data_IF_560705048714
#
_entry.id   IF_560705048714
#
_cell.length_a   1.000
_cell.length_b   1.000
_cell.length_c   1.000
_cell.angle_alpha   90.00
_cell.angle_beta   90.00
_cell.angle_gamma   90.00
#
_symmetry.space_group_name_H-M   'P 1'
#
loop_
_entity.id
_entity.type
_entity.pdbx_description
1 polymer ?
#
# COMPACT_ATOMS: atom_id res chain seq x y z
N UNK A 1 -35.05 -7.33 5.87
CA UNK A 1 -33.71 -6.84 6.57
C UNK A 1 -32.56 -7.61 5.34
N UNK A 2 -32.07 -6.91 4.40
CA UNK A 2 -31.37 -7.28 3.67
C UNK A 2 -29.45 -7.85 4.29
N UNK A 3 -29.60 -9.09 3.91
CA UNK A 3 -27.94 -10.41 4.31
C UNK A 3 -26.89 -8.89 4.24
N UNK A 4 -26.12 -8.85 5.01
CA UNK A 4 -25.07 -7.48 5.39
C UNK A 4 -23.90 -8.59 4.62
N UNK A 5 -23.66 -8.08 3.11
CA UNK A 5 -22.50 -8.89 2.40
C UNK A 5 -21.37 -8.50 3.55
N UNK A 6 -20.81 -9.68 4.18
CA UNK A 6 -19.56 -10.23 4.80
C UNK A 6 -18.52 -9.16 3.94
N UNK A 7 -18.02 -8.56 4.67
CA UNK A 7 -17.02 -7.54 3.88
C UNK A 7 -15.71 -8.73 4.21
N UNK A 8 -14.87 -9.32 2.51
CA UNK A 8 -13.79 -9.97 2.89
C UNK A 8 -13.16 -9.54 3.97
N UNK A 9 -12.76 -10.39 5.20
CA UNK A 9 -11.43 -10.26 6.03
C UNK A 9 -10.02 -9.28 4.83
N UNK A 10 -9.53 -8.46 5.24
CA UNK A 10 -8.34 -7.99 4.86
C UNK A 10 -7.14 -8.69 4.62
N UNK A 11 -6.96 -9.73 5.72
CA UNK A 11 -6.08 -10.61 6.10
C UNK A 11 -6.68 -11.94 5.16
N UNK A 12 -7.44 -12.05 4.50
CA UNK A 12 -8.22 -13.47 3.47
C UNK A 12 -7.80 -13.01 1.69
N UNK A 13 -6.99 -11.56 1.61
CA UNK A 13 -6.53 -11.33 0.19
C UNK A 13 -4.57 -11.55 0.13
N UNK A 14 -4.19 -11.84 1.79
CA UNK A 14 -2.89 -11.80 1.59
C UNK A 14 -2.60 -13.26 1.52
N UNK A 15 -1.20 -13.28 0.41
CA UNK A 15 -0.90 -14.51 0.47
C UNK A 15 -0.29 -15.45 1.28
N UNK A 16 -0.61 -16.71 2.14
CA UNK A 16 0.04 -17.10 3.02
C UNK A 16 0.85 -17.76 2.77
N UNK A 17 2.06 -17.63 1.56
CA UNK A 17 3.26 -18.05 1.29
C UNK A 17 4.20 -16.80 1.46
N UNK A 18 3.77 -15.33 1.45
CA UNK A 18 5.02 -14.63 1.36
C UNK A 18 3.97 -13.17 2.25
N UNK A 19 2.80 -13.13 2.80
CA UNK A 19 2.56 -12.65 3.73
C UNK A 19 1.91 -11.14 3.39
N UNK A 20 2.21 -10.17 2.00
CA UNK A 20 2.43 -9.11 1.48
C UNK A 20 1.79 -8.84 0.52
N UNK A 21 1.78 -9.92 -0.61
CA UNK A 21 0.98 -9.75 -1.91
C UNK A 21 -0.27 -10.29 -2.01
N UNK A 22 -1.87 -9.86 -3.22
CA UNK A 22 -2.56 -10.66 -3.16
C UNK A 22 -1.93 -12.29 -3.58
N UNK A 23 -3.22 -13.16 -3.15
CA UNK A 23 -3.14 -14.13 -3.52
C UNK A 23 -2.86 -15.14 -5.25
N UNK A 24 -1.73 -15.66 -5.06
CA UNK A 24 -1.72 -16.09 -6.58
C UNK A 24 -3.09 -17.12 -6.90
N UNK A 25 -3.03 -16.98 -8.47
CA UNK A 25 -4.45 -17.88 -9.24
C UNK A 25 -3.92 -19.19 -9.08
N UNK A 26 -4.90 -20.54 -8.93
CA UNK A 26 -5.28 -21.33 -8.44
C UNK A 26 -4.20 -21.90 -9.57
N UNK A 27 -4.36 -22.26 -10.33
CA UNK A 27 -3.27 -22.33 -11.72
C UNK A 27 -1.83 -22.41 -11.40
N UNK A 28 -1.27 -21.04 -10.92
CA UNK A 28 0.28 -20.81 -10.72
C UNK A 28 0.67 -21.73 -9.60
N UNK A 29 -0.35 -21.80 -8.60
CA UNK A 29 0.02 -22.38 -7.27
C UNK A 29 -0.19 -23.87 -7.52
N UNK A 30 -0.79 -23.98 -8.53
CA UNK A 30 -0.50 -25.38 -8.82
C UNK A 30 1.04 -26.12 -9.30
N UNK A 31 1.08 -24.77 -10.57
CA UNK A 31 2.16 -25.26 -11.03
C UNK A 31 3.58 -24.71 -10.33
N UNK A 32 3.44 -24.06 -9.40
CA UNK A 32 4.89 -23.85 -8.78
C UNK A 32 5.04 -24.80 -8.04
N UNK A 33 3.57 -25.65 -7.17
CA UNK A 33 4.17 -27.34 -6.58
C UNK A 33 4.37 -28.49 -7.27
N UNK A 34 4.15 -28.36 -8.53
CA UNK A 34 4.35 -29.29 -9.57
C UNK A 34 6.21 -29.16 -9.70
N UNK A 35 6.30 -27.71 -10.26
CA UNK A 35 7.63 -27.53 -10.40
C UNK A 35 8.79 -27.71 -8.82
N UNK A 36 8.23 -27.63 -8.02
CA UNK A 36 9.17 -27.36 -6.79
C UNK A 36 9.58 -29.27 -6.83
N UNK A 37 8.07 -29.90 -7.13
CA UNK A 37 8.17 -31.78 -6.86
C UNK A 37 8.61 -32.06 -7.78
N UNK A 38 8.38 -32.14 -8.63
CA UNK A 38 8.41 -32.74 -10.22
C UNK A 38 10.54 -33.03 -10.24
N UNK A 39 10.88 -32.25 -10.29
CA UNK A 39 13.07 -32.44 -10.49
C UNK A 39 13.08 -33.23 -10.00
N UNK A 40 12.58 -32.68 -8.41
CA UNK A 40 13.86 -34.02 -7.62
C UNK A 40 13.03 -35.84 -7.50
N UNK A 41 11.67 -35.88 -7.74
CA UNK A 41 11.30 -37.42 -8.29
C UNK A 41 11.68 -37.47 -9.32
N UNK A 42 11.67 -37.27 -10.61
CA UNK A 42 12.57 -37.55 -11.57
C UNK A 42 13.70 -38.09 -11.41
N UNK A 43 14.47 -37.08 -10.61
CA UNK A 43 15.72 -37.11 -10.57
C UNK A 43 16.53 -38.80 -9.58
N UNK A 44 15.16 -38.93 -8.63
CA UNK A 44 15.53 -40.14 -7.86
C UNK A 44 14.87 -41.37 -8.78
N UNK A 45 13.88 -41.19 -9.37
CA UNK A 45 13.61 -42.21 -10.51
C UNK A 45 14.82 -42.75 -11.31
N UNK A 46 15.58 -41.53 -12.01
CA UNK A 46 16.50 -41.95 -12.79
C UNK A 46 17.71 -42.67 -11.90
N UNK A 47 18.26 -41.97 -10.72
CA UNK A 47 18.85 -42.62 -9.79
C UNK A 47 18.69 -44.05 -9.75
N UNK A 48 17.41 -44.55 -9.25
CA UNK A 48 16.93 -45.76 -8.73
C UNK A 48 17.39 -46.78 -10.12
N UNK A 49 17.17 -46.28 -11.38
CA UNK A 49 16.95 -46.84 -12.66
C UNK A 49 18.41 -47.05 -13.50
N UNK A 50 19.06 -46.32 -12.46
CA UNK A 50 20.83 -46.42 -12.95
C UNK A 50 21.58 -47.14 -12.32
N UNK A 51 21.02 -47.46 -10.66
CA UNK A 51 22.15 -48.45 -10.07
C UNK A 51 21.67 -49.44 -9.70
N UNK A 52 20.03 -49.87 -10.32
CA UNK A 52 19.45 -50.93 -10.01
C UNK A 52 19.55 -51.53 -8.51
N UNK A 53 19.57 -50.63 -7.44
CA UNK A 53 19.52 -50.99 -5.99
C UNK A 53 18.15 -52.40 -5.90
N UNK A 54 18.90 -53.08 -4.75
CA UNK A 54 17.50 -53.82 -4.33
C UNK A 54 16.06 -53.35 -4.37
N UNK A 55 14.78 -54.11 -4.55
CA UNK A 55 13.62 -53.85 -4.78
C UNK A 55 13.31 -53.34 -3.36
N UNK A 56 13.37 -53.41 -2.30
CA UNK A 56 13.75 -52.61 -0.98
C UNK A 56 13.93 -51.59 -0.58
N UNK A 57 15.08 -51.79 -1.35
CA UNK A 57 15.97 -50.51 -1.22
C UNK A 57 14.92 -49.11 -2.07
N UNK A 58 14.57 -49.07 -3.48
CA UNK A 58 14.03 -48.78 -4.44
C UNK A 58 12.42 -48.49 -3.55
N UNK A 59 12.20 -48.89 -3.42
CA UNK A 59 10.72 -48.59 -2.27
C UNK A 59 10.86 -47.64 -1.01
N UNK A 60 12.06 -48.09 -0.56
CA UNK A 60 12.28 -47.68 0.97
C UNK A 60 12.81 -46.16 0.36
N UNK A 61 13.39 -45.77 -0.52
CA UNK A 61 13.93 -44.59 -0.93
C UNK A 61 13.09 -43.65 -2.05
N UNK A 62 12.01 -44.45 -2.45
CA UNK A 62 10.97 -43.60 -3.08
C UNK A 62 10.23 -43.06 -2.35
N UNK A 63 9.59 -43.94 -1.02
CA UNK A 63 8.53 -43.72 -0.05
C UNK A 63 9.42 -42.53 0.77
N UNK A 64 10.19 -43.21 1.06
CA UNK A 64 10.71 -41.58 2.18
C UNK A 64 11.43 -40.64 1.20
N UNK A 65 11.35 -40.67 0.58
CA UNK A 65 11.98 -39.07 -0.54
C UNK A 65 10.64 -38.40 -1.19
N UNK A 66 9.62 -39.26 -1.45
CA UNK A 66 8.02 -38.23 -1.27
C UNK A 66 7.47 -38.00 -0.66
N UNK A 67 7.60 -38.43 0.78
CA UNK A 67 6.82 -38.12 1.71
C UNK A 67 7.55 -37.06 2.55
N UNK A 68 8.87 -36.94 2.52
CA UNK A 68 9.90 -35.79 3.20
C UNK A 68 9.30 -34.55 1.77
N UNK A 69 9.77 -34.80 0.37
CA UNK A 69 9.06 -33.75 -0.60
C UNK A 69 7.34 -33.08 -0.14
N UNK A 70 6.49 -33.67 -0.03
CA UNK A 70 5.10 -33.59 0.36
C UNK A 70 5.20 -32.84 1.52
N UNK A 71 5.66 -33.06 2.70
CA UNK A 71 5.88 -32.19 3.90
C UNK A 71 6.70 -30.82 4.18
N UNK A 72 7.82 -31.17 3.01
CA UNK A 72 8.40 -29.73 2.59
C UNK A 72 7.54 -28.84 1.63
N UNK A 73 7.00 -29.37 0.67
CA UNK A 73 6.12 -28.48 -0.09
C UNK A 73 4.94 -27.52 0.36
N UNK A 74 4.47 -28.56 1.92
CA UNK A 74 3.78 -27.66 2.53
C UNK A 74 4.03 -26.80 3.50
N UNK A 75 6.00 -26.96 3.35
CA UNK A 75 6.59 -25.59 4.33
C UNK A 75 6.59 -24.44 3.63
N UNK A 76 5.85 -23.52 4.06
CA UNK A 76 5.99 -21.99 3.07
C UNK A 76 7.95 -21.38 2.86
N UNK A 77 8.90 -21.95 3.35
CA UNK A 77 9.92 -21.80 2.66
C UNK A 77 10.45 -22.13 1.52
N UNK A 78 9.78 -23.25 0.54
CA UNK A 78 9.93 -23.71 -0.14
C UNK A 78 8.91 -23.31 -1.03
N UNK A 79 8.55 -22.57 -1.22
CA UNK A 79 7.12 -21.93 -1.74
C UNK A 79 7.60 -20.13 -1.87
N UNK A 80 8.64 -20.02 -0.94
CA UNK A 80 9.23 -18.62 -1.11
C UNK A 80 10.17 -17.99 -2.16
N UNK A 81 11.06 -19.49 -2.49
CA UNK A 81 11.73 -19.61 -3.74
C UNK A 81 11.00 -19.44 -4.91
N UNK A 82 9.99 -19.88 -5.00
CA UNK A 82 8.93 -19.44 -6.46
C UNK A 82 8.27 -18.14 -6.18
N UNK A 83 8.31 -17.32 -5.48
CA UNK A 83 7.03 -16.55 -4.82
C UNK A 83 7.21 -15.23 -5.87
N UNK A 84 8.38 -15.10 -6.50
CA UNK A 84 8.94 -13.94 -7.57
C UNK A 84 8.01 -14.41 -8.93
N UNK A 85 8.58 -15.72 -9.15
CA UNK A 85 7.67 -16.15 -10.53
C UNK A 85 6.15 -16.10 -10.42
N UNK A 86 5.02 -16.88 -8.59
CA UNK A 86 4.41 -16.69 -8.38
C UNK A 86 3.20 -15.60 -8.40
N UNK A 87 3.94 -14.13 -8.31
CA UNK A 87 3.53 -13.17 -8.17
C UNK A 87 4.05 -12.15 -9.79
N UNK A 88 4.53 -12.97 -10.62
CA UNK A 88 5.17 -12.23 -11.64
C UNK A 88 4.43 -11.12 -12.51
N UNK A 89 3.48 -11.23 -12.67
CA UNK A 89 2.28 -10.41 -13.24
C UNK A 89 2.19 -8.82 -12.63
N UNK A 90 2.00 -9.02 -11.20
CA UNK A 90 1.86 -8.03 -10.12
C UNK A 90 3.38 -7.33 -9.93
N UNK A 91 4.21 -8.00 -10.13
CA UNK A 91 5.60 -7.35 -9.81
C UNK A 91 6.13 -6.96 -10.84
N UNK A 92 5.40 -7.14 -12.52
CA UNK A 92 5.60 -6.35 -13.37
C UNK A 92 4.61 -5.28 -13.45
N UNK A 93 3.48 -5.31 -13.16
CA UNK A 93 2.88 -4.03 -13.02
C UNK A 93 3.11 -3.02 -11.89
N UNK A 94 4.20 -3.50 -10.86
CA UNK A 94 4.92 -2.62 -9.82
C UNK A 94 6.01 -2.03 -10.51
N UNK A 95 6.53 -2.97 -11.29
CA UNK A 95 8.16 -2.35 -12.30
C UNK A 95 7.43 -1.41 -13.05
N UNK A 96 6.50 -1.84 -14.06
CA UNK A 96 5.93 -0.54 -15.02
C UNK A 96 5.79 0.85 -14.38
N UNK A 97 4.76 0.90 -13.10
CA UNK A 97 4.76 1.94 -12.23
C UNK A 97 5.52 2.74 -12.04
N UNK A 98 6.53 2.05 -11.52
CA UNK A 98 8.33 2.22 -10.84
C UNK A 98 8.99 2.93 -12.06
N UNK A 99 8.83 2.98 -13.07
CA UNK A 99 9.46 3.13 -14.92
C UNK A 99 8.34 4.09 -15.14
N UNK A 100 7.35 4.09 -14.21
CA UNK A 100 6.71 5.58 -15.24
C UNK A 100 7.08 6.81 -15.40
N UNK A 101 6.93 7.39 -16.45
CA UNK A 101 8.12 8.91 -16.33
C UNK A 101 6.99 9.83 -16.06
N UNK A 102 5.83 9.67 -15.25
CA UNK A 102 5.22 10.99 -15.45
C UNK A 102 4.02 10.19 -13.89
N UNK A 103 3.89 11.10 -12.73
CA UNK A 103 2.63 10.78 -11.83
C UNK A 103 2.49 12.13 -11.70
N UNK A 104 1.11 12.01 -12.26
CA UNK A 104 -0.15 12.75 -11.37
C UNK A 104 -1.29 12.20 -10.71
N UNK A 105 -1.78 13.36 -9.67
CA UNK A 105 -2.73 13.15 -8.89
C UNK A 105 -4.17 13.85 -9.54
N UNK A 106 -5.28 13.20 -9.52
CA UNK A 106 -6.44 13.29 -9.88
C UNK A 106 -7.57 13.38 -8.49
N UNK A 107 -8.44 14.51 -8.56
CA UNK A 107 -9.60 14.68 -7.44
C UNK A 107 -10.12 14.89 -8.19
N UNK A 108 -11.87 13.71 -8.51
CA UNK A 108 -13.03 14.03 -9.24
C UNK A 108 -13.98 13.72 -8.37
N UNK A 109 -15.29 14.09 -8.53
CA UNK A 109 -16.43 13.81 -8.02
C UNK A 109 -17.05 12.55 -8.51
N UNK A 110 -17.16 11.35 -8.43
CA UNK A 110 -18.35 10.07 -9.09
C UNK A 110 -19.14 9.70 -8.43
N UNK A 111 -20.16 9.92 -9.06
CA UNK A 111 -21.14 9.86 -8.28
C UNK A 111 -21.63 8.41 -7.84
N UNK A 112 -22.13 7.87 -6.81
CA UNK A 112 -21.92 6.64 -6.39
C UNK A 112 -23.03 5.33 -7.09
N UNK A 113 -22.93 5.40 -8.30
CA UNK A 113 -23.83 4.42 -8.88
C UNK A 113 -22.44 2.82 -9.15
N UNK A 114 -23.30 1.83 -9.00
CA UNK A 114 -22.48 0.70 -9.88
C UNK A 114 -21.86 0.73 -11.01
N UNK A 115 -20.69 0.19 -11.14
CA UNK A 115 -19.82 0.70 -12.59
C UNK A 115 -19.37 2.28 -13.21
N UNK A 116 -19.23 3.01 -11.66
CA UNK A 116 -18.78 3.80 -12.52
C UNK A 116 -17.18 4.22 -12.16
N UNK A 117 -16.83 3.48 -11.14
CA UNK A 117 -15.17 3.20 -11.20
C UNK A 117 -14.71 2.41 -12.40
N UNK A 118 -15.36 1.76 -12.97
CA UNK A 118 -15.22 0.59 -13.68
C UNK A 118 -14.75 1.25 -14.94
N UNK A 119 -15.80 2.24 -15.34
CA UNK A 119 -15.64 3.32 -16.81
C UNK A 119 -14.59 4.06 -16.18
N UNK A 120 -14.27 4.75 -15.11
CA UNK A 120 -12.92 5.18 -15.06
C UNK A 120 -11.77 4.89 -15.20
N UNK A 121 -11.77 3.43 -14.32
CA UNK A 121 -10.59 2.87 -14.85
C UNK A 121 -10.52 2.58 -16.13
N UNK A 122 -11.25 2.38 -16.48
CA UNK A 122 -11.15 1.69 -17.86
C UNK A 122 -10.70 2.97 -19.23
N UNK A 123 -11.60 4.54 -18.83
CA UNK A 123 -10.94 5.30 -19.73
C UNK A 123 -9.49 5.81 -19.19
N UNK A 124 -9.00 5.30 -17.86
CA UNK A 124 -7.64 5.86 -17.51
C UNK A 124 -6.85 4.84 -18.43
N UNK A 125 -7.30 3.96 -17.95
CA UNK A 125 -6.49 2.38 -19.05
C UNK A 125 -6.45 2.32 -20.53
N UNK A 126 -7.32 3.18 -21.00
CA UNK A 126 -7.35 3.79 -22.77
C UNK A 126 -5.96 4.56 -22.80
N UNK A 127 -5.47 5.27 -21.78
CA UNK A 127 -4.29 6.24 -21.62
C UNK A 127 -2.91 5.83 -21.37
N UNK A 128 -3.12 4.24 -21.28
CA UNK A 128 -1.92 3.87 -20.11
C UNK A 128 -1.79 4.20 -18.97
N UNK A 129 -3.03 4.96 -18.45
CA UNK A 129 -2.57 5.36 -17.48
C UNK A 129 -2.69 4.72 -15.79
N UNK A 130 -1.93 3.72 -15.15
CA UNK A 130 -2.05 3.14 -14.55
C UNK A 130 -2.27 3.82 -12.73
N UNK A 131 -3.32 2.87 -11.83
CA UNK A 131 -3.77 3.25 -10.87
C UNK A 131 -2.94 2.55 -9.65
N UNK A 132 -2.14 4.18 -8.96
CA UNK A 132 -1.18 3.33 -7.86
C UNK A 132 -2.13 3.22 -6.66
N UNK A 133 -2.90 4.19 -6.31
CA UNK A 133 -3.46 4.61 -5.16
C UNK A 133 -5.05 4.93 -5.44
N UNK A 134 -5.65 4.76 -4.80
CA UNK A 134 -7.50 5.45 -4.62
C UNK A 134 -7.41 5.59 -3.10
N UNK A 135 -7.83 6.71 -3.17
CA UNK A 135 -8.50 7.43 -1.56
C UNK A 135 -9.92 8.03 -1.80
N UNK A 136 -10.61 7.20 -0.98
CA UNK A 136 -12.69 7.95 -1.18
C UNK A 136 -12.49 8.58 0.07
N UNK A 137 -13.14 9.73 -0.04
CA UNK A 137 -13.47 10.67 0.76
C UNK A 137 -14.66 11.15 0.78
N UNK A 138 -15.62 10.91 2.09
CA UNK A 138 -17.07 11.35 2.23
C UNK A 138 -17.23 12.59 2.76
N UNK A 139 -17.30 13.47 1.84
CA UNK A 139 -17.81 14.75 2.35
C UNK A 139 -19.82 15.04 2.21
N UNK A 140 -20.11 16.02 3.00
CA UNK A 140 -21.40 15.97 3.13
C UNK A 140 -22.36 16.60 1.70
N UNK A 141 -21.52 16.90 0.72
CA UNK A 141 -21.54 17.20 -0.72
C UNK A 141 -21.73 16.27 -1.21
N UNK A 142 -21.26 14.84 -1.39
CA UNK A 142 -20.94 13.87 -2.30
C UNK A 142 -19.53 12.76 -1.75
N UNK A 143 -19.41 11.95 -2.67
CA UNK A 143 -18.24 11.28 -2.82
C UNK A 143 -16.95 12.08 -3.22
N UNK A 144 -15.82 12.16 -3.05
CA UNK A 144 -14.63 12.86 -3.52
C UNK A 144 -13.85 11.91 -3.62
N UNK A 145 -13.25 11.43 -4.92
CA UNK A 145 -12.62 10.36 -5.28
C UNK A 145 -10.84 10.90 -5.31
N UNK A 146 -9.92 10.43 -4.72
CA UNK A 146 -8.74 10.77 -4.97
C UNK A 146 -8.39 9.54 -5.84
N UNK A 147 -7.53 9.90 -6.67
CA UNK A 147 -6.84 8.99 -7.55
C UNK A 147 -5.09 9.39 -7.57
N UNK A 148 -4.07 8.48 -7.48
CA UNK A 148 -2.87 8.78 -8.09
C UNK A 148 -2.36 7.79 -8.92
N UNK A 149 -2.05 8.47 -10.52
CA UNK A 149 -1.97 7.54 -11.77
C UNK A 149 -0.89 7.49 -12.15
N UNK A 150 0.05 6.87 -12.72
CA UNK A 150 1.55 6.58 -13.10
C UNK A 150 1.12 7.11 -14.68
N UNK A 151 1.85 7.80 -15.74
CA UNK A 151 1.55 7.54 -16.92
C UNK A 151 2.65 7.39 -17.99
N UNK A 152 2.66 7.47 -19.17
CA UNK A 152 3.79 7.65 -19.53
C UNK A 152 4.13 9.12 -20.62
N UNK A 153 5.64 9.60 -20.79
CA UNK A 153 5.51 11.06 -20.57
C UNK A 153 5.43 12.26 -21.43
N UNK A 154 4.55 11.38 -22.28
CA UNK A 154 3.43 12.24 -23.53
C UNK A 154 2.18 12.46 -23.05
N UNK A 155 1.73 11.81 -21.63
CA UNK A 155 0.79 12.22 -21.19
C UNK A 155 0.39 13.98 -20.56
N UNK A 156 -0.82 14.33 -20.98
CA UNK A 156 -0.73 15.45 -20.17
C UNK A 156 -2.14 16.02 -19.16
N UNK A 157 -1.71 16.71 -18.86
CA UNK A 157 -3.39 17.09 -17.82
C UNK A 157 -4.76 16.66 -18.45
N UNK A 158 -4.06 17.60 -19.66
CA UNK A 158 -5.57 17.51 -20.51
C UNK A 158 -6.39 16.41 -20.93
N UNK A 159 -4.99 15.36 -21.55
CA UNK A 159 -5.48 13.96 -21.69
C UNK A 159 -6.08 13.22 -20.13
N UNK A 160 -5.91 13.20 -19.28
CA UNK A 160 -6.34 12.87 -17.83
C UNK A 160 -7.53 13.78 -18.03
N UNK A 161 -7.51 15.22 -17.48
CA UNK A 161 -9.16 15.63 -17.25
C UNK A 161 -10.18 14.96 -18.61
N UNK A 162 -9.46 15.07 -19.51
CA UNK A 162 -10.71 14.68 -21.11
C UNK A 162 -10.93 12.88 -21.14
N UNK A 163 -10.20 12.07 -19.88
CA UNK A 163 -10.36 10.62 -20.14
C UNK A 163 -11.37 10.23 -18.64
N UNK A 164 -11.10 11.53 -17.54
CA UNK A 164 -12.23 11.52 -16.63
C UNK A 164 -13.36 11.62 -16.37
N UNK A 165 -13.60 13.01 -17.30
CA UNK A 165 -14.96 13.90 -17.74
C UNK A 165 -15.63 12.49 -18.70
N UNK A 166 -14.92 12.22 -19.91
CA UNK A 166 -15.29 11.07 -20.63
C UNK A 166 -16.46 10.06 -19.61
N UNK A 167 -15.81 9.63 -18.99
CA UNK A 167 -16.13 8.50 -17.82
C UNK A 167 -16.95 9.02 -16.70
N UNK A 168 -17.56 10.08 -16.55
CA UNK A 168 -18.24 10.91 -15.84
C UNK A 168 -18.16 11.46 -15.06
N UNK A 169 -17.00 11.65 -14.55
CA UNK A 169 -16.38 12.44 -13.60
C UNK A 169 -16.63 14.00 -13.89
N UNK A 170 -17.48 14.42 -12.41
CA UNK A 170 -17.41 15.76 -12.46
C UNK A 170 -16.24 16.54 -11.17
N UNK A 171 -15.86 17.58 -11.32
CA UNK A 171 -15.38 18.74 -10.76
C UNK A 171 -14.09 18.54 -10.46
N UNK A 172 -13.53 18.02 -12.19
CA UNK A 172 -11.98 17.45 -12.12
C UNK A 172 -10.96 18.09 -12.24
N UNK A 173 -10.02 17.75 -10.98
CA UNK A 173 -8.54 18.80 -11.49
C UNK A 173 -7.48 17.85 -11.13
N UNK A 174 -6.46 18.05 -11.87
CA UNK A 174 -5.53 17.08 -12.06
C UNK A 174 -4.36 17.87 -11.82
N UNK A 175 -3.30 17.59 -11.40
CA UNK A 175 -2.05 17.83 -11.08
C UNK A 175 -1.05 16.79 -11.24
N UNK A 176 0.41 17.81 -11.55
CA UNK A 176 1.66 16.57 -11.15
C UNK A 176 1.42 16.24 -9.79
N UNK A 177 1.74 14.61 -9.74
CA UNK A 177 2.26 14.02 -8.22
C UNK A 177 3.41 13.93 -8.19
N UNK A 178 4.73 13.64 -7.45
CA UNK A 178 6.07 12.96 -7.27
C UNK A 178 5.86 12.11 -6.08
N UNK A 179 7.06 11.08 -6.35
CA UNK A 179 7.50 9.76 -5.57
C UNK A 179 7.14 9.74 -4.25
N UNK A 180 7.18 11.33 -3.58
CA UNK A 180 6.87 10.96 -2.17
C UNK A 180 5.31 11.45 -1.80
N UNK A 181 4.59 11.24 -3.26
CA UNK A 181 3.13 11.23 -3.07
C UNK A 181 2.61 9.48 -3.00
N UNK A 182 3.30 8.99 -3.54
CA UNK A 182 3.27 7.63 -3.79
C UNK A 182 3.15 6.41 -1.96
N UNK A 183 3.93 7.48 -1.09
CA UNK A 183 4.63 7.14 0.16
C UNK A 183 2.70 7.39 0.78
N UNK A 184 2.64 5.78 1.52
CA UNK A 184 1.02 5.92 2.23
C UNK A 184 1.40 6.22 3.26
N UNK A 185 0.66 7.31 4.02
CA UNK A 185 0.45 7.75 5.38
C UNK A 185 0.96 7.05 6.35
N UNK A 186 0.97 5.46 6.41
CA UNK A 186 1.09 5.04 7.11
C UNK A 186 2.94 4.87 7.12
N UNK A 187 3.65 4.38 5.98
CA UNK A 187 5.00 4.35 5.54
C UNK A 187 5.56 6.10 6.10
N UNK A 188 4.58 7.59 5.85
CA UNK A 188 5.27 8.61 6.41
C UNK A 188 5.57 8.81 7.59
N UNK A 189 4.28 8.04 8.18
CA UNK A 189 4.40 8.46 9.91
C UNK A 189 5.30 7.79 10.16
N UNK A 190 5.68 6.43 9.89
CA UNK A 190 6.46 5.26 10.53
C UNK A 190 8.10 6.29 10.11
N UNK A 191 8.18 7.07 9.15
CA UNK A 191 9.86 7.68 8.52
C UNK A 191 9.98 8.40 10.05
N UNK A 192 8.15 9.21 9.95
CA UNK A 192 8.63 10.52 10.93
C UNK A 192 9.23 10.16 12.70
N UNK A 193 8.14 8.91 12.43
CA UNK A 193 8.51 8.30 13.87
C UNK A 193 9.73 8.29 14.26
N UNK A 194 10.57 7.54 13.45
CA UNK A 194 11.74 7.22 13.61
C UNK A 194 12.52 8.66 13.27
N UNK A 195 12.54 9.29 12.44
CA UNK A 195 13.40 10.67 12.75
C UNK A 195 13.08 11.03 14.16
N UNK A 196 11.83 11.45 14.46
CA UNK A 196 11.87 11.63 16.11
C UNK A 196 12.26 10.86 17.23
N UNK A 197 12.73 9.76 17.08
CA UNK A 197 13.51 8.89 17.64
C UNK A 197 14.83 9.05 17.75
N UNK A 198 15.64 9.25 16.69
CA UNK A 198 17.00 9.94 16.56
C UNK A 198 17.14 11.27 17.16
N UNK A 199 16.39 11.82 16.47
CA UNK A 199 16.68 13.35 17.45
C UNK A 199 15.42 13.54 17.75
N UNK A 200 14.93 13.95 19.12
CA UNK A 200 13.24 14.72 19.59
C UNK A 200 13.41 15.98 19.29
N UNK A 201 14.57 16.88 19.10
CA UNK A 201 14.30 18.19 18.47
C UNK A 201 13.37 18.08 17.41
N UNK A 202 13.46 17.86 16.61
CA UNK A 202 12.94 18.01 14.92
C UNK A 202 10.77 17.86 15.25
N UNK A 203 10.84 17.03 16.32
CA UNK A 203 9.29 16.78 17.08
C UNK A 203 8.14 18.04 16.45
N UNK A 204 8.34 19.29 16.63
CA UNK A 204 7.89 20.48 16.08
C UNK A 204 7.48 20.05 14.22
N UNK A 205 8.85 20.08 14.05
CA UNK A 205 8.81 19.90 11.80
C UNK A 205 8.20 18.59 11.91
N UNK A 206 8.64 17.48 12.39
CA UNK A 206 7.98 16.07 12.31
C UNK A 206 6.19 16.11 12.41
N UNK A 207 5.73 16.71 13.09
CA UNK A 207 4.09 17.04 13.52
C UNK A 207 4.31 17.81 12.23
N UNK A 208 4.29 18.97 12.28
CA UNK A 208 4.14 20.19 10.99
C UNK A 208 4.02 19.25 9.34
N UNK A 209 5.07 18.41 9.34
CA UNK A 209 4.93 17.60 8.02
C UNK A 209 4.12 16.58 8.12
N UNK A 210 3.62 15.77 9.07
CA UNK A 210 2.87 14.50 8.87
C UNK A 210 1.42 15.43 8.86
N UNK A 211 1.20 16.37 9.33
CA UNK A 211 -0.19 17.20 9.45
C UNK A 211 -0.41 18.22 7.96
N UNK A 212 0.56 17.78 7.22
CA UNK A 212 0.87 19.22 6.16
C UNK A 212 0.00 20.60 6.81
N UNK A 213 0.80 20.98 7.64
CA UNK A 213 0.26 22.40 8.89
C UNK A 213 1.73 23.04 8.49
N UNK A 214 1.56 24.06 9.18
CA UNK A 214 2.35 24.80 9.59
C UNK A 214 3.00 25.34 10.84
N UNK A 215 4.28 25.05 11.35
CA UNK A 215 4.51 25.17 13.23
C UNK A 215 4.83 26.49 12.74
N UNK A 216 4.16 26.80 14.19
CA UNK A 216 4.43 28.46 14.70
C UNK A 216 5.03 28.23 16.08
N UNK A 217 6.46 28.75 16.21
CA UNK A 217 7.04 28.63 17.20
C UNK A 217 6.64 29.50 18.58
N UNK A 218 5.66 31.15 18.28
CA UNK A 218 5.65 31.95 19.27
C UNK A 218 3.57 31.73 19.58
N UNK A 219 3.26 30.43 19.03
CA UNK A 219 2.11 30.55 19.30
C UNK A 219 1.23 31.35 17.58
N UNK A 220 -0.72 31.58 17.52
CA UNK A 220 -1.20 31.74 17.20
C UNK A 220 -0.82 33.61 17.68
N UNK A 221 -0.84 34.11 16.48
CA UNK A 221 -1.32 35.74 16.49
C UNK A 221 -1.98 36.24 15.89
N UNK A 222 -3.19 35.44 14.98
CA UNK A 222 -4.47 35.75 14.91
C UNK A 222 -5.20 35.14 14.79
N UNK A 223 -7.00 34.91 14.91
CA UNK A 223 -7.95 34.42 15.32
C UNK A 223 -7.96 33.48 13.67
N UNK A 224 -7.83 31.89 14.17
CA UNK A 224 -7.75 30.94 13.58
C UNK A 224 -9.33 30.51 13.12
N UNK A 225 -9.76 30.73 12.19
CA UNK A 225 -11.05 29.86 11.99
C UNK A 225 -11.03 28.22 12.36
N UNK A 226 -12.31 28.05 13.49
CA UNK A 226 -12.54 27.02 14.05
C UNK A 226 -11.99 25.71 13.27
N UNK A 227 -11.31 25.20 13.77
CA UNK A 227 -10.70 23.40 13.82
C UNK A 227 -9.27 23.73 12.86
N UNK A 228 -9.38 24.91 12.36
CA UNK A 228 -7.99 25.21 11.44
C UNK A 228 -6.46 25.19 12.36
N UNK A 229 -6.79 25.46 13.52
CA UNK A 229 -5.37 25.07 14.43
C UNK A 229 -5.42 24.12 15.49
N UNK A 230 -4.25 23.66 15.58
CA UNK A 230 -4.24 22.62 16.74
C UNK A 230 -2.73 22.98 17.67
N UNK A 231 -3.34 23.18 18.79
CA UNK A 231 -2.24 23.11 19.94
C UNK A 231 -2.27 21.98 20.82
N UNK A 232 -0.86 21.43 20.68
CA UNK A 232 -0.77 20.10 21.31
C UNK A 232 0.75 20.59 22.84
N UNK A 233 0.11 19.83 23.85
CA UNK A 233 0.49 20.09 25.31
C UNK A 233 1.75 19.13 25.33
N UNK A 234 3.11 20.21 25.19
CA UNK A 234 4.48 19.46 24.74
C UNK A 234 5.46 19.65 26.44
N UNK A 235 5.23 21.63 26.62
CA UNK A 235 6.34 21.55 27.84
C UNK A 235 5.01 22.77 28.36
N UNK A 236 5.18 22.65 29.49
CA UNK A 236 4.28 23.50 30.51
C UNK A 236 4.00 24.86 30.16
N UNK A 237 5.15 25.43 29.50
CA UNK A 237 5.52 27.04 28.92
C UNK A 237 5.63 26.95 27.73
N UNK A 238 5.61 25.53 26.64
CA UNK A 238 5.94 25.81 25.73
C UNK A 238 4.94 24.65 24.62
N UNK A 239 3.54 25.19 24.49
CA UNK A 239 2.95 24.21 23.83
C UNK A 239 3.39 24.15 22.34
N UNK A 240 3.27 22.95 21.57
CA UNK A 240 2.83 23.18 20.20
C UNK A 240 1.93 23.54 19.13
N UNK A 241 2.44 24.73 18.55
CA UNK A 241 1.14 25.10 17.90
C UNK A 241 1.36 24.52 16.38
N UNK A 242 -0.26 24.17 15.36
CA UNK A 242 -0.26 24.40 14.63
C UNK A 242 -1.36 24.91 13.70
N UNK A 243 -0.67 25.16 12.43
CA UNK A 243 -2.17 25.59 11.74
C UNK A 243 -1.93 25.26 10.23
N UNK A 244 -3.34 25.24 9.50
CA UNK A 244 -4.21 24.88 8.23
C UNK A 244 -4.90 25.62 7.96
N UNK A 245 -4.82 26.67 6.91
CA UNK A 245 -5.64 27.62 6.88
C UNK A 245 -6.97 27.29 6.42
N UNK A 246 -6.62 26.22 5.02
CA UNK A 246 -7.55 25.96 4.11
C UNK A 246 -8.39 24.76 4.61
N UNK A 247 -8.20 24.15 6.13
CA UNK A 247 -8.85 22.96 6.10
C UNK A 247 -9.07 22.53 7.33
N UNK A 248 -9.87 22.39 8.44
CA UNK A 248 -9.57 21.95 9.91
C UNK A 248 -9.01 20.12 10.11
N UNK A 249 -8.67 20.28 10.84
CA UNK A 249 -8.18 18.81 11.36
C UNK A 249 -8.98 17.99 11.63
N UNK A 250 -8.97 16.66 11.52
CA UNK A 250 -9.68 15.34 11.40
C UNK A 250 -8.93 14.83 13.02
N UNK A 251 -9.92 14.16 13.76
CA UNK A 251 -9.92 13.56 14.86
C UNK A 251 -8.53 12.64 14.62
N UNK A 252 -8.60 11.73 13.71
CA UNK A 252 -7.95 11.01 13.21
C UNK A 252 -6.41 11.92 12.93
N UNK A 253 -6.09 12.94 12.65
CA UNK A 253 -5.24 13.70 12.41
C UNK A 253 -4.54 14.25 13.76
N UNK A 254 -5.28 14.75 14.74
CA UNK A 254 -5.10 15.32 15.99
C UNK A 254 -4.74 13.69 16.77
N UNK A 255 -5.46 13.12 16.74
CA UNK A 255 -4.78 11.24 17.02
C UNK A 255 -3.41 11.30 16.77
N UNK A 256 -3.13 11.17 15.36
CA UNK A 256 -1.77 10.64 15.32
C UNK A 256 -0.54 11.89 15.66
N UNK A 257 -0.86 13.31 15.45
CA UNK A 257 0.06 14.07 16.11
C UNK A 257 0.16 13.90 18.13
N UNK A 258 -0.68 13.39 18.37
CA UNK A 258 -0.67 13.13 20.49
C UNK A 258 0.05 11.87 20.22
N UNK A 259 0.08 10.75 19.15
CA UNK A 259 0.70 9.61 19.44
C UNK A 259 2.10 9.98 19.20
N UNK A 260 3.06 10.75 18.16
CA UNK A 260 4.00 11.36 18.37
C UNK A 260 4.84 11.94 18.76
N UNK A 261 3.78 13.15 19.85
CA UNK A 261 4.44 13.78 20.91
C UNK A 261 4.53 12.62 22.06
N UNK A 262 3.55 12.01 22.38
CA UNK A 262 3.85 10.55 23.25
C UNK A 262 4.94 9.83 23.16
N UNK A 263 5.26 9.44 21.72
CA UNK A 263 6.50 8.93 21.44
C UNK A 263 7.98 9.64 21.56
N UNK A 264 7.98 11.14 21.57
CA UNK A 264 9.01 12.23 21.55
C UNK A 264 9.39 11.86 23.23
N UNK A 265 8.12 12.11 23.86
CA UNK A 265 8.05 11.68 25.70
C UNK A 265 8.70 10.47 26.46
N UNK A 266 8.63 9.52 25.20
CA UNK A 266 9.07 8.18 25.67
C UNK A 266 10.66 8.07 25.60
N UNK A 267 11.00 8.59 24.44
CA UNK A 267 12.67 8.77 24.57
C UNK A 267 13.50 9.61 24.69
N UNK A 268 12.78 10.67 24.98
CA UNK A 268 13.52 11.96 25.94
C UNK A 268 13.03 11.64 27.12
N UNK A 269 13.90 11.16 28.16
CA UNK A 269 13.71 10.69 29.89
C UNK A 269 13.74 11.88 30.03
N UNK A 270 12.12 12.80 30.98
CA UNK A 270 12.36 13.69 31.87
C UNK A 270 13.48 13.55 33.10
N UNK A 271 14.38 14.45 33.29
CA UNK A 271 15.29 14.85 34.17
C UNK A 271 14.98 15.88 34.78
#
# INVERSE_FOLDING_TARGET
>A
MRPIAARPRVHALACDVCGRLPHPRRTRLALAKLAAVFPVELALHALVIHWHPSYLVAVLLLTITTTILVIWVVEPSAMRFLGSWLHGPELRDRDRADRAPALWRIRVHVDDRPGQLEALAAHLADREANILTVHVHHLESGVLDELVVATPADITTHDLTAAVTKAGGAKVRVWPASALTLIDGQTKALAVAARVVADSDELPLAIAELLGARYLPNGLEDEASDGTALVLPNEPERPLTFLRPDEPFTPAEIARAHRLLDLAHIVTPRT
#
